data_IF_833867093845
#
_entry.id   IF_833867093845
#
_cell.length_a   1.000
_cell.length_b   1.000
_cell.length_c   1.000
_cell.angle_alpha   90.00
_cell.angle_beta   90.00
_cell.angle_gamma   90.00
#
_symmetry.space_group_name_H-M   'P 1'
#
loop_
_entity.id
_entity.type
_entity.pdbx_description
1 polymer ?
2 non-polymer ?
#
# COMPACT_ATOMS: atom_id res chain seq x y z
N UNK A 28 1.27 -19.64 -24.90
CA UNK A 28 1.22 -20.31 -23.60
C UNK A 28 1.37 -19.25 -22.50
N UNK A 29 0.41 -19.22 -21.57
CA UNK A 29 0.50 -18.24 -20.49
C UNK A 29 1.54 -18.71 -19.49
N UNK A 30 2.53 -17.86 -19.25
CA UNK A 30 3.55 -18.10 -18.26
C UNK A 30 2.90 -18.15 -16.87
N UNK A 31 3.43 -19.01 -15.99
CA UNK A 31 2.86 -19.20 -14.67
C UNK A 31 3.77 -18.53 -13.65
N UNK A 32 3.15 -17.93 -12.63
CA UNK A 32 3.84 -17.23 -11.58
C UNK A 32 3.60 -17.94 -10.25
N UNK A 33 4.69 -18.33 -9.58
CA UNK A 33 4.64 -19.18 -8.40
C UNK A 33 5.12 -18.53 -7.12
N UNK A 34 5.35 -19.34 -6.07
CA UNK A 34 5.85 -18.79 -4.80
C UNK A 34 7.15 -18.06 -4.99
N UNK A 35 7.96 -18.51 -5.95
CA UNK A 35 9.23 -17.85 -6.22
C UNK A 35 8.99 -16.44 -6.71
N UNK A 36 7.93 -16.24 -7.52
CA UNK A 36 7.63 -14.91 -8.02
C UNK A 36 7.19 -13.99 -6.89
N UNK A 37 6.35 -14.49 -6.00
CA UNK A 37 5.79 -13.67 -4.92
C UNK A 37 6.89 -13.05 -4.07
N UNK A 38 7.83 -13.90 -3.63
CA UNK A 38 8.97 -13.45 -2.82
C UNK A 38 9.94 -12.56 -3.63
N UNK A 39 10.49 -13.09 -4.74
CA UNK A 39 11.40 -12.35 -5.60
C UNK A 39 10.80 -12.05 -6.99
N UNK A 40 10.12 -10.90 -7.13
CA UNK A 40 9.48 -10.54 -8.41
C UNK A 40 10.43 -9.85 -9.37
N UNK A 41 11.12 -8.81 -8.93
CA UNK A 41 11.88 -7.95 -9.84
C UNK A 41 12.80 -8.65 -10.83
N UNK A 42 13.39 -9.84 -10.56
CA UNK A 42 14.01 -10.62 -11.65
C UNK A 42 13.03 -11.00 -12.75
N UNK A 43 11.87 -11.51 -12.37
CA UNK A 43 10.88 -11.93 -13.36
C UNK A 43 10.38 -10.74 -14.17
N UNK A 44 10.21 -9.59 -13.52
CA UNK A 44 9.76 -8.40 -14.23
C UNK A 44 10.78 -8.05 -15.28
N UNK A 45 12.05 -8.24 -14.94
CA UNK A 45 13.13 -7.86 -15.84
C UNK A 45 13.27 -8.87 -16.99
N UNK A 46 12.99 -10.15 -16.74
CA UNK A 46 13.09 -11.10 -17.85
C UNK A 46 12.00 -10.80 -18.88
N UNK A 47 10.79 -10.47 -18.43
CA UNK A 47 9.68 -10.28 -19.34
C UNK A 47 9.58 -8.86 -19.85
N UNK A 48 10.30 -7.91 -19.24
CA UNK A 48 10.19 -6.53 -19.68
C UNK A 48 10.85 -6.34 -21.05
N UNK A 49 11.96 -7.00 -21.28
CA UNK A 49 12.67 -6.86 -22.56
C UNK A 49 11.86 -7.44 -23.70
N UNK A 50 11.22 -8.59 -23.48
CA UNK A 50 10.43 -9.23 -24.52
C UNK A 50 9.37 -8.29 -25.10
N UNK A 51 8.48 -7.77 -24.24
CA UNK A 51 7.37 -6.95 -24.69
C UNK A 51 6.90 -6.08 -23.54
N UNK A 52 6.18 -5.00 -23.83
CA UNK A 52 5.77 -4.08 -22.75
C UNK A 52 4.64 -4.62 -21.88
N UNK A 53 3.91 -5.61 -22.37
CA UNK A 53 2.81 -6.26 -21.66
C UNK A 53 3.05 -7.75 -21.80
N UNK A 54 2.58 -8.53 -20.81
CA UNK A 54 2.71 -9.99 -20.86
C UNK A 54 1.41 -10.65 -20.43
N UNK A 55 1.25 -11.90 -20.89
CA UNK A 55 0.13 -12.77 -20.49
C UNK A 55 0.71 -13.72 -19.44
N UNK A 56 0.16 -13.66 -18.22
CA UNK A 56 0.70 -14.38 -17.08
C UNK A 56 -0.45 -15.10 -16.40
N UNK A 57 -0.10 -15.95 -15.44
CA UNK A 57 -1.09 -16.65 -14.62
C UNK A 57 -0.72 -16.43 -13.16
N UNK A 58 -1.38 -15.47 -12.54
CA UNK A 58 -1.20 -15.16 -11.13
C UNK A 58 -2.50 -15.49 -10.41
N UNK A 59 -2.43 -16.44 -9.46
CA UNK A 59 -3.61 -16.92 -8.75
C UNK A 59 -4.51 -17.87 -9.51
N UNK A 60 -3.95 -18.70 -10.41
CA UNK A 60 -4.78 -19.48 -11.31
C UNK A 60 -5.58 -18.68 -12.31
N UNK A 61 -5.38 -17.35 -12.39
CA UNK A 61 -6.17 -16.48 -13.25
C UNK A 61 -5.33 -15.93 -14.40
N UNK A 62 -5.66 -16.24 -15.66
CA UNK A 62 -4.96 -15.62 -16.79
C UNK A 62 -5.24 -14.13 -16.84
N UNK A 63 -4.18 -13.35 -16.68
CA UNK A 63 -4.28 -11.91 -16.75
C UNK A 63 -3.16 -11.39 -17.64
N UNK A 64 -3.20 -10.08 -17.89
CA UNK A 64 -2.18 -9.37 -18.65
C UNK A 64 -1.42 -8.46 -17.71
N UNK A 65 -0.09 -8.47 -17.81
CA UNK A 65 0.79 -7.75 -16.89
C UNK A 65 1.57 -6.65 -17.63
N UNK A 66 1.39 -5.41 -17.18
CA UNK A 66 2.00 -4.26 -17.84
C UNK A 66 3.30 -3.93 -17.10
N UNK A 67 4.44 -4.06 -17.81
CA UNK A 67 5.76 -3.97 -17.22
C UNK A 67 6.53 -2.68 -17.52
N UNK A 68 6.56 -2.18 -18.74
CA UNK A 68 7.36 -1.00 -19.06
C UNK A 68 6.73 0.29 -18.52
N UNK A 69 7.56 1.32 -18.38
CA UNK A 69 7.11 2.55 -17.71
C UNK A 69 5.99 3.22 -18.50
N UNK A 70 6.24 3.55 -19.77
CA UNK A 70 5.22 4.26 -20.53
C UNK A 70 3.97 3.42 -20.70
N UNK A 71 4.13 2.13 -20.98
CA UNK A 71 2.94 1.28 -21.10
C UNK A 71 2.10 1.33 -19.82
N UNK A 72 2.75 1.26 -18.65
CA UNK A 72 2.03 1.32 -17.38
C UNK A 72 1.35 2.66 -17.17
N UNK A 73 2.07 3.75 -17.40
CA UNK A 73 1.45 5.06 -17.26
C UNK A 73 0.16 5.12 -18.04
N UNK A 74 0.22 4.60 -19.27
CA UNK A 74 -0.89 4.72 -20.20
C UNK A 74 -2.04 3.81 -19.80
N UNK A 75 -1.75 2.58 -19.39
CA UNK A 75 -2.82 1.71 -18.91
C UNK A 75 -3.52 2.27 -17.68
N UNK A 76 -2.87 3.17 -16.94
CA UNK A 76 -3.45 3.81 -15.78
C UNK A 76 -4.25 5.06 -16.13
N UNK A 77 -4.29 5.45 -17.42
CA UNK A 77 -5.09 6.57 -17.91
C UNK A 77 -6.13 6.14 -18.96
N UNK A 78 -6.48 4.86 -19.00
CA UNK A 78 -7.40 4.35 -20.01
C UNK A 78 -8.69 3.90 -19.37
N UNK A 79 -9.84 4.34 -19.88
CA UNK A 79 -11.10 3.92 -19.27
C UNK A 79 -11.47 2.50 -19.62
N UNK A 80 -10.77 1.85 -20.54
CA UNK A 80 -11.13 0.49 -20.86
C UNK A 80 -10.78 -0.51 -19.80
N UNK A 81 -10.11 -0.06 -18.72
CA UNK A 81 -9.65 -0.88 -17.60
C UNK A 81 -10.53 -0.53 -16.40
N UNK A 82 -11.46 -1.43 -16.09
CA UNK A 82 -12.55 -1.18 -15.16
C UNK A 82 -12.30 -1.94 -13.87
N UNK A 83 -12.60 -1.28 -12.75
CA UNK A 83 -12.38 -1.85 -11.42
C UNK A 83 -13.70 -2.26 -10.77
N UNK A 84 -14.45 -3.09 -11.48
CA UNK A 84 -15.68 -3.64 -10.94
C UNK A 84 -15.46 -4.96 -10.21
N UNK A 85 -15.27 -4.95 -8.89
CA UNK A 85 -14.98 -6.21 -8.19
C UNK A 85 -16.09 -7.24 -8.34
N UNK A 86 -17.31 -6.76 -8.56
CA UNK A 86 -18.46 -7.62 -8.86
C UNK A 86 -18.19 -8.48 -10.10
N UNK A 87 -17.83 -7.82 -11.21
CA UNK A 87 -17.46 -8.58 -12.41
C UNK A 87 -16.21 -9.41 -12.18
N UNK A 88 -15.28 -8.95 -11.34
CA UNK A 88 -14.01 -9.66 -11.21
C UNK A 88 -14.22 -11.02 -10.57
N UNK A 89 -14.97 -11.04 -9.46
CA UNK A 89 -15.10 -12.28 -8.70
C UNK A 89 -15.80 -13.36 -9.51
N UNK A 90 -16.89 -13.00 -10.21
CA UNK A 90 -17.59 -13.98 -11.04
C UNK A 90 -16.69 -14.53 -12.16
N UNK A 91 -15.94 -13.65 -12.83
CA UNK A 91 -15.00 -14.04 -13.88
C UNK A 91 -13.90 -14.96 -13.33
N UNK A 92 -13.37 -14.62 -12.15
CA UNK A 92 -12.35 -15.43 -11.52
C UNK A 92 -12.90 -16.79 -11.08
N UNK A 93 -14.15 -16.86 -10.61
CA UNK A 93 -14.72 -18.15 -10.26
C UNK A 93 -14.91 -19.03 -11.49
N UNK A 94 -15.14 -18.43 -12.67
CA UNK A 94 -15.40 -19.22 -13.86
C UNK A 94 -14.14 -19.94 -14.36
N UNK A 95 -12.95 -19.41 -14.10
CA UNK A 95 -11.74 -20.14 -14.43
C UNK A 95 -11.65 -21.45 -13.67
N UNK A 96 -12.06 -21.43 -12.39
CA UNK A 96 -12.15 -22.62 -11.55
C UNK A 96 -13.42 -23.44 -11.80
N UNK A 97 -14.36 -22.97 -12.63
CA UNK A 97 -15.57 -23.70 -12.97
C UNK A 97 -16.74 -23.52 -12.02
N UNK A 98 -16.49 -23.16 -10.77
CA UNK A 98 -17.52 -23.04 -9.75
C UNK A 98 -18.40 -21.85 -10.14
N UNK A 99 -19.59 -22.15 -10.67
CA UNK A 99 -20.56 -21.12 -11.10
C UNK A 99 -21.86 -21.26 -10.32
N UNK A 100 -21.99 -20.56 -9.17
CA UNK A 100 -23.24 -20.59 -8.39
C UNK A 100 -24.46 -20.21 -9.23
N UNK A 105 -25.49 -11.59 -3.65
CA UNK A 105 -26.50 -12.25 -2.80
C UNK A 105 -26.81 -11.36 -1.60
N UNK A 106 -27.06 -12.02 -0.45
CA UNK A 106 -27.09 -11.36 0.86
C UNK A 106 -25.69 -10.89 1.17
N UNK A 107 -25.22 -9.87 0.47
CA UNK A 107 -23.85 -9.48 0.83
C UNK A 107 -23.79 -8.96 2.26
N UNK A 108 -23.10 -9.71 3.14
CA UNK A 108 -22.88 -9.35 4.53
C UNK A 108 -22.21 -7.98 4.67
N UNK A 109 -22.19 -7.43 5.89
CA UNK A 109 -21.56 -6.12 6.06
C UNK A 109 -20.14 -6.14 5.60
N UNK A 110 -19.37 -7.12 6.06
CA UNK A 110 -17.95 -7.20 5.74
C UNK A 110 -17.69 -7.44 4.28
N UNK A 111 -18.56 -8.18 3.60
CA UNK A 111 -18.39 -8.33 2.16
C UNK A 111 -18.56 -7.01 1.45
N UNK A 112 -19.54 -6.21 1.90
CA UNK A 112 -19.77 -4.90 1.29
C UNK A 112 -18.66 -3.92 1.66
N UNK A 113 -18.04 -4.09 2.84
CA UNK A 113 -17.00 -3.17 3.27
C UNK A 113 -15.79 -3.27 2.36
N UNK A 114 -15.55 -4.46 1.82
CA UNK A 114 -14.35 -4.73 1.04
C UNK A 114 -14.48 -4.33 -0.43
N UNK A 115 -15.69 -4.02 -0.89
CA UNK A 115 -15.92 -3.79 -2.32
C UNK A 115 -16.54 -2.44 -2.62
N UNK A 116 -16.90 -1.65 -1.60
CA UNK A 116 -17.56 -0.37 -1.85
C UNK A 116 -16.70 0.82 -1.43
N UNK A 117 -15.43 0.81 -1.83
CA UNK A 117 -14.47 1.90 -1.67
C UNK A 117 -14.03 2.40 -3.05
N UNK A 118 -13.33 3.53 -3.06
CA UNK A 118 -13.02 4.17 -4.34
C UNK A 118 -12.38 3.20 -5.30
N UNK A 119 -11.46 2.37 -4.80
CA UNK A 119 -10.62 1.54 -5.65
C UNK A 119 -11.42 0.49 -6.39
N UNK A 120 -12.59 0.12 -5.88
CA UNK A 120 -13.46 -0.81 -6.57
C UNK A 120 -14.59 -0.17 -7.37
N UNK A 121 -14.38 1.06 -7.81
CA UNK A 121 -15.40 1.85 -8.46
C UNK A 121 -14.78 2.61 -9.61
N UNK A 122 -15.58 2.83 -10.63
CA UNK A 122 -15.13 3.51 -11.82
C UNK A 122 -15.99 4.75 -11.97
N UNK A 123 -15.53 5.76 -12.71
CA UNK A 123 -16.41 6.88 -12.98
C UNK A 123 -17.64 6.43 -13.73
N UNK A 124 -18.74 7.15 -13.61
CA UNK A 124 -18.90 8.44 -12.94
C UNK A 124 -19.09 8.40 -11.41
N UNK A 125 -19.15 7.20 -10.80
CA UNK A 125 -19.42 7.05 -9.37
C UNK A 125 -18.19 7.22 -8.50
N UNK A 126 -16.99 7.07 -9.06
CA UNK A 126 -15.76 7.31 -8.30
C UNK A 126 -15.57 8.81 -8.03
N UNK A 127 -15.92 9.66 -9.01
CA UNK A 127 -15.73 11.10 -8.89
C UNK A 127 -16.42 11.68 -7.66
N UNK A 128 -17.68 11.27 -7.43
CA UNK A 128 -18.47 11.72 -6.30
C UNK A 128 -17.79 11.38 -4.97
N UNK A 129 -17.36 10.13 -4.82
CA UNK A 129 -16.77 9.69 -3.56
C UNK A 129 -15.47 10.43 -3.27
N UNK A 130 -14.61 10.58 -4.29
CA UNK A 130 -13.34 11.20 -4.05
C UNK A 130 -13.49 12.68 -3.71
N UNK A 131 -14.49 13.35 -4.31
CA UNK A 131 -14.83 14.71 -3.91
C UNK A 131 -15.12 14.78 -2.42
N UNK A 132 -16.04 13.94 -1.95
CA UNK A 132 -16.52 14.03 -0.59
C UNK A 132 -15.41 13.74 0.41
N UNK A 133 -14.61 12.70 0.17
CA UNK A 133 -13.62 12.36 1.18
C UNK A 133 -12.51 13.40 1.24
N UNK A 134 -12.31 14.15 0.15
CA UNK A 134 -11.31 15.23 0.15
C UNK A 134 -11.85 16.47 0.81
N UNK A 135 -13.17 16.67 0.75
CA UNK A 135 -13.82 17.75 1.45
C UNK A 135 -13.76 17.59 2.97
N UNK A 136 -13.05 16.62 3.52
CA UNK A 136 -13.00 16.52 4.96
C UNK A 136 -11.52 16.55 5.36
N UNK A 139 -9.81 19.84 5.97
CA UNK A 139 -10.41 20.18 7.25
C UNK A 139 -9.41 20.80 8.22
N UNK A 140 -8.25 21.24 7.70
CA UNK A 140 -7.14 21.79 8.50
C UNK A 140 -6.60 20.79 9.51
N UNK A 141 -7.24 19.62 9.60
CA UNK A 141 -6.59 18.44 10.19
C UNK A 141 -5.38 17.99 9.40
N UNK A 142 -5.26 18.41 8.13
CA UNK A 142 -4.03 18.27 7.35
C UNK A 142 -2.84 18.86 8.07
N UNK A 143 -2.97 20.10 8.51
CA UNK A 143 -1.98 20.65 9.41
C UNK A 143 -2.18 20.01 10.77
N UNK A 144 -1.13 20.05 11.58
CA UNK A 144 -0.98 19.36 12.87
C UNK A 144 -0.81 17.85 12.70
N UNK A 145 -0.78 17.34 11.48
CA UNK A 145 -0.41 15.93 11.28
C UNK A 145 1.07 15.69 11.57
N UNK A 146 1.90 16.64 11.18
CA UNK A 146 3.32 16.53 11.48
C UNK A 146 3.59 16.44 12.99
N UNK A 147 3.07 17.36 13.82
CA UNK A 147 3.33 17.28 15.27
C UNK A 147 2.98 15.94 15.87
N UNK A 148 1.87 15.39 15.40
CA UNK A 148 1.42 14.09 15.87
C UNK A 148 2.46 13.02 15.54
N UNK A 149 2.94 13.00 14.28
CA UNK A 149 3.91 11.99 13.87
C UNK A 149 5.17 12.10 14.71
N UNK A 150 5.74 13.31 14.78
CA UNK A 150 6.97 13.49 15.55
C UNK A 150 6.77 13.06 16.98
N UNK A 151 5.63 13.42 17.58
CA UNK A 151 5.38 12.97 18.93
C UNK A 151 5.40 11.44 19.02
N UNK A 152 4.53 10.77 18.25
CA UNK A 152 4.44 9.31 18.38
C UNK A 152 5.74 8.62 17.97
N UNK A 153 6.47 9.20 17.01
CA UNK A 153 7.78 8.67 16.65
C UNK A 153 8.69 8.62 17.88
N UNK A 154 8.88 9.79 18.53
CA UNK A 154 9.70 9.85 19.72
C UNK A 154 9.22 8.95 20.84
N UNK A 155 7.90 8.88 21.06
CA UNK A 155 7.39 7.93 22.03
C UNK A 155 7.87 6.52 21.70
N UNK A 156 7.69 6.09 20.45
CA UNK A 156 8.10 4.74 20.07
C UNK A 156 9.60 4.55 20.24
N UNK A 157 10.37 5.57 19.90
CA UNK A 157 11.83 5.52 19.92
C UNK A 157 12.36 5.57 21.34
N UNK A 158 11.68 6.33 22.21
CA UNK A 158 12.04 6.38 23.62
C UNK A 158 11.80 5.06 24.34
N UNK A 159 10.97 4.19 23.79
CA UNK A 159 10.74 2.89 24.38
C UNK A 159 11.77 1.82 24.04
N UNK A 160 12.32 1.84 22.81
CA UNK A 160 13.29 0.81 22.45
C UNK A 160 14.72 1.15 22.83
N UNK A 161 14.98 2.35 23.36
CA UNK A 161 16.35 2.74 23.73
C UNK A 161 16.90 1.84 24.83
N UNK A 162 18.16 1.42 24.69
CA UNK A 162 18.73 0.46 25.60
C UNK A 162 18.27 -0.99 25.44
N UNK A 163 17.27 -1.28 24.63
CA UNK A 163 16.83 -2.65 24.47
C UNK A 163 17.73 -3.47 23.54
N UNK A 164 18.96 -3.02 23.27
CA UNK A 164 19.88 -3.77 22.45
C UNK A 164 19.28 -4.12 21.11
N UNK A 165 19.48 -5.37 20.69
CA UNK A 165 18.84 -5.87 19.50
C UNK A 165 17.31 -5.76 19.65
N UNK A 166 16.63 -5.35 18.57
CA UNK A 166 15.18 -5.18 18.56
C UNK A 166 14.68 -5.57 17.17
N UNK A 167 13.38 -5.86 17.09
CA UNK A 167 12.70 -6.01 15.81
C UNK A 167 12.14 -4.64 15.45
N UNK A 168 12.83 -3.97 14.52
CA UNK A 168 12.43 -2.62 14.14
C UNK A 168 11.02 -2.59 13.56
N UNK A 169 10.58 -3.68 12.93
CA UNK A 169 9.30 -3.69 12.23
C UNK A 169 8.12 -3.70 13.20
N UNK A 170 8.23 -4.47 14.29
CA UNK A 170 7.14 -4.62 15.25
C UNK A 170 7.20 -3.63 16.42
N UNK A 171 8.21 -2.75 16.41
CA UNK A 171 8.41 -1.73 17.43
C UNK A 171 8.46 -0.28 16.92
N UNK A 172 8.66 -0.05 15.63
CA UNK A 172 8.74 1.31 15.08
C UNK A 172 7.88 1.44 13.83
N UNK A 173 8.06 0.52 12.89
CA UNK A 173 7.36 0.60 11.61
C UNK A 173 5.88 0.32 11.77
N UNK A 174 5.53 -0.88 12.24
CA UNK A 174 4.11 -1.19 12.36
C UNK A 174 3.43 -0.36 13.44
N UNK A 175 4.06 -0.04 14.58
CA UNK A 175 3.38 0.82 15.55
C UNK A 175 3.12 2.24 15.06
N UNK A 176 3.95 2.79 14.20
CA UNK A 176 3.79 4.21 13.94
C UNK A 176 2.53 4.52 13.13
N UNK A 177 2.43 4.10 11.86
CA UNK A 177 1.20 4.40 11.10
C UNK A 177 -0.09 3.94 11.75
N UNK A 178 -0.08 2.80 12.48
CA UNK A 178 -1.24 2.42 13.28
C UNK A 178 -1.70 3.55 14.17
N UNK A 179 -0.77 4.16 14.90
CA UNK A 179 -1.11 5.30 15.77
C UNK A 179 -1.42 6.56 14.98
N UNK A 180 -0.75 6.78 13.84
CA UNK A 180 -0.95 8.02 13.10
C UNK A 180 -2.27 8.00 12.35
N UNK A 181 -2.50 7.00 11.51
CA UNK A 181 -3.78 6.99 10.78
C UNK A 181 -4.96 6.84 11.74
N UNK A 182 -4.79 6.09 12.84
CA UNK A 182 -5.88 5.87 13.78
C UNK A 182 -6.31 7.16 14.42
N UNK A 183 -5.36 7.99 14.80
CA UNK A 183 -5.76 9.19 15.50
C UNK A 183 -6.40 10.19 14.54
N UNK A 184 -6.08 10.08 13.26
CA UNK A 184 -6.78 10.87 12.27
C UNK A 184 -8.25 10.45 12.16
N UNK A 185 -8.53 9.15 12.12
CA UNK A 185 -9.89 8.66 11.99
C UNK A 185 -10.65 8.76 13.32
N UNK A 186 -9.94 8.78 14.45
CA UNK A 186 -10.59 8.84 15.75
C UNK A 186 -10.83 7.51 16.43
N UNK A 187 -10.15 6.45 16.00
CA UNK A 187 -10.15 5.16 16.65
C UNK A 187 -9.54 5.34 18.04
N UNK A 188 -10.30 5.11 19.11
CA UNK A 188 -9.79 5.36 20.47
C UNK A 188 -8.52 4.58 20.73
N UNK A 189 -7.67 5.15 21.59
CA UNK A 189 -6.37 4.55 21.86
C UNK A 189 -6.50 3.12 22.38
N UNK A 190 -7.45 2.91 23.30
CA UNK A 190 -7.66 1.58 23.87
C UNK A 190 -8.12 0.56 22.82
N UNK A 191 -8.63 1.02 21.66
CA UNK A 191 -9.13 0.15 20.61
C UNK A 191 -8.17 0.04 19.42
N UNK A 192 -7.09 0.83 19.42
CA UNK A 192 -6.24 0.92 18.24
C UNK A 192 -5.50 -0.38 17.98
N UNK A 193 -4.87 -0.92 19.03
CA UNK A 193 -4.00 -2.07 18.82
C UNK A 193 -4.80 -3.28 18.35
N UNK A 194 -5.96 -3.53 18.96
CA UNK A 194 -6.72 -4.72 18.58
C UNK A 194 -7.23 -4.63 17.15
N UNK A 195 -7.43 -3.42 16.63
CA UNK A 195 -7.77 -3.29 15.21
C UNK A 195 -6.59 -3.69 14.34
N UNK A 196 -5.36 -3.43 14.81
CA UNK A 196 -4.18 -3.80 14.05
C UNK A 196 -4.05 -5.31 13.86
N UNK A 197 -4.42 -6.08 14.88
CA UNK A 197 -4.39 -7.53 14.75
C UNK A 197 -5.35 -7.99 13.65
N UNK A 198 -6.58 -7.47 13.63
CA UNK A 198 -7.54 -7.88 12.60
C UNK A 198 -7.13 -7.41 11.22
N UNK A 199 -6.47 -6.24 11.15
CA UNK A 199 -5.86 -5.81 9.89
C UNK A 199 -4.81 -6.80 9.45
N UNK A 200 -3.91 -7.13 10.36
CA UNK A 200 -2.82 -8.04 10.03
C UNK A 200 -3.35 -9.40 9.58
N UNK A 201 -4.40 -9.86 10.25
CA UNK A 201 -4.89 -11.21 9.98
C UNK A 201 -5.63 -11.27 8.64
N UNK A 202 -6.48 -10.28 8.35
CA UNK A 202 -7.12 -10.18 7.04
C UNK A 202 -6.10 -10.08 5.91
N UNK A 203 -4.91 -9.55 6.19
CA UNK A 203 -3.80 -9.53 5.23
C UNK A 203 -3.20 -10.91 5.05
N UNK A 204 -2.87 -11.57 6.16
CA UNK A 204 -2.33 -12.91 6.10
C UNK A 204 -3.39 -13.91 5.63
N UNK A 205 -4.66 -13.67 5.92
CA UNK A 205 -5.71 -14.61 5.54
C UNK A 205 -5.83 -14.73 4.03
N UNK A 206 -5.98 -15.96 3.55
CA UNK A 206 -6.11 -16.24 2.11
C UNK A 206 -7.53 -16.69 1.76
N UNK A 207 -8.10 -17.61 2.54
CA UNK A 207 -9.40 -18.16 2.18
C UNK A 207 -10.48 -17.07 2.26
N UNK A 208 -11.43 -17.05 1.32
CA UNK A 208 -12.53 -16.07 1.41
C UNK A 208 -13.30 -16.12 2.71
N UNK A 209 -13.55 -17.32 3.24
CA UNK A 209 -14.38 -17.47 4.43
C UNK A 209 -13.83 -16.64 5.58
N UNK A 210 -12.58 -16.94 5.96
CA UNK A 210 -11.92 -16.23 7.06
C UNK A 210 -11.87 -14.71 6.82
N UNK A 211 -11.64 -14.30 5.58
CA UNK A 211 -11.67 -12.87 5.27
C UNK A 211 -13.04 -12.26 5.57
N UNK A 212 -14.09 -12.81 4.96
CA UNK A 212 -15.42 -12.26 5.17
C UNK A 212 -15.80 -12.27 6.65
N UNK A 213 -15.38 -13.30 7.37
CA UNK A 213 -15.62 -13.35 8.79
C UNK A 213 -14.87 -12.27 9.55
N UNK A 214 -13.56 -12.16 9.32
CA UNK A 214 -12.81 -11.09 9.95
C UNK A 214 -13.41 -9.73 9.60
N UNK A 215 -13.88 -9.60 8.35
CA UNK A 215 -14.37 -8.32 7.88
C UNK A 215 -15.69 -7.95 8.54
N UNK A 216 -16.60 -8.93 8.68
CA UNK A 216 -17.83 -8.68 9.44
C UNK A 216 -17.53 -8.23 10.86
N UNK A 217 -16.47 -8.76 11.45
CA UNK A 217 -16.08 -8.35 12.80
C UNK A 217 -15.81 -6.84 12.85
N UNK A 218 -14.89 -6.35 12.01
CA UNK A 218 -14.53 -4.94 12.06
C UNK A 218 -15.71 -4.05 11.65
N UNK A 219 -16.40 -4.44 10.59
CA UNK A 219 -17.48 -3.64 10.03
C UNK A 219 -18.47 -3.21 11.13
N UNK A 220 -18.74 -4.08 12.09
CA UNK A 220 -19.64 -3.73 13.18
C UNK A 220 -19.02 -2.68 14.10
N UNK A 221 -17.76 -2.84 14.48
CA UNK A 221 -17.10 -1.84 15.29
C UNK A 221 -17.05 -0.52 14.56
N UNK A 222 -16.52 -0.56 13.32
CA UNK A 222 -16.62 0.57 12.41
C UNK A 222 -18.05 0.84 11.98
N UNK A 223 -18.96 1.03 12.94
CA UNK A 223 -20.34 1.44 12.72
C UNK A 223 -20.84 2.09 14.01
N UNK A 224 -20.51 1.48 15.15
CA UNK A 224 -20.60 2.19 16.41
C UNK A 224 -19.66 3.38 16.48
N UNK A 225 -18.43 3.21 15.95
CA UNK A 225 -17.45 4.31 15.85
C UNK A 225 -18.01 5.48 15.04
N UNK A 226 -18.61 5.20 13.88
CA UNK A 226 -19.37 6.19 13.13
C UNK A 226 -20.56 6.67 13.94
N UNK A 227 -21.26 5.76 14.62
CA UNK A 227 -22.49 6.18 15.27
C UNK A 227 -22.20 7.12 16.45
N UNK A 228 -21.18 6.79 17.25
CA UNK A 228 -20.73 7.69 18.30
C UNK A 228 -20.44 9.09 17.75
N UNK A 229 -19.87 9.18 16.55
CA UNK A 229 -19.42 10.45 15.99
C UNK A 229 -20.52 11.20 15.27
N UNK A 230 -21.61 10.52 14.88
CA UNK A 230 -22.76 11.28 14.42
C UNK A 230 -23.44 11.99 15.59
N UNK A 231 -23.19 11.51 16.82
CA UNK A 231 -23.67 12.12 18.07
C UNK A 231 -22.62 12.93 18.82
N UNK A 232 -21.33 12.73 18.53
CA UNK A 232 -20.23 13.47 19.15
C UNK A 232 -19.30 13.93 18.04
N UNK A 233 -19.70 14.97 17.27
CA UNK A 233 -18.79 15.54 16.28
C UNK A 233 -17.54 15.98 16.99
N UNK A 234 -16.39 15.39 16.64
CA UNK A 234 -15.12 15.72 17.24
C UNK A 234 -14.16 16.11 16.11
N UNK A 235 -12.87 16.28 16.45
CA UNK A 235 -11.83 16.64 15.49
C UNK A 235 -11.10 15.39 14.97
N UNK A 236 -11.85 14.58 14.25
CA UNK A 236 -11.29 13.45 13.56
C UNK A 236 -11.95 13.34 12.19
N UNK A 237 -11.43 12.40 11.39
CA UNK A 237 -11.88 12.28 10.01
C UNK A 237 -13.23 11.57 9.89
N UNK A 238 -13.58 10.72 10.87
CA UNK A 238 -14.93 10.16 10.88
C UNK A 238 -15.97 11.27 10.97
N UNK A 239 -15.84 12.13 12.00
CA UNK A 239 -16.81 13.20 12.17
C UNK A 239 -16.94 14.04 10.91
N UNK A 240 -15.82 14.32 10.26
CA UNK A 240 -15.88 15.17 9.09
C UNK A 240 -16.40 14.45 7.87
N UNK A 241 -16.25 13.13 7.80
CA UNK A 241 -16.79 12.39 6.67
C UNK A 241 -18.31 12.33 6.70
N UNK A 242 -18.90 12.27 7.89
CA UNK A 242 -20.32 12.42 8.04
C UNK A 242 -20.76 13.81 7.63
N UNK A 243 -20.00 14.83 8.03
CA UNK A 243 -20.47 16.20 7.83
C UNK A 243 -20.38 16.67 6.39
N UNK A 244 -19.62 16.01 5.56
CA UNK A 244 -19.63 16.35 4.14
C UNK A 244 -20.99 16.06 3.47
N UNK A 248 -26.50 19.25 -0.52
CA UNK A 248 -26.02 18.38 -1.58
C UNK A 248 -26.05 16.90 -1.15
N UNK A 249 -25.07 16.14 -1.65
CA UNK A 249 -24.85 14.74 -1.33
C UNK A 249 -24.22 14.51 0.02
N UNK A 250 -24.31 13.26 0.43
CA UNK A 250 -23.64 12.80 1.61
C UNK A 250 -23.22 11.35 1.39
N UNK A 251 -22.36 10.89 2.29
CA UNK A 251 -21.80 9.54 2.22
C UNK A 251 -22.62 8.61 3.10
N UNK A 252 -23.22 7.60 2.48
CA UNK A 252 -24.05 6.61 3.15
C UNK A 252 -23.23 5.77 4.11
N UNK A 253 -23.92 5.13 5.05
CA UNK A 253 -23.24 4.26 6.01
C UNK A 253 -22.42 3.22 5.29
N UNK A 254 -22.94 2.70 4.18
CA UNK A 254 -22.23 1.71 3.37
C UNK A 254 -20.83 2.19 3.01
N UNK A 255 -20.73 3.41 2.51
CA UNK A 255 -19.50 4.05 2.05
C UNK A 255 -18.73 4.75 3.15
N UNK A 256 -19.39 5.06 4.26
CA UNK A 256 -18.69 5.62 5.41
C UNK A 256 -17.87 4.55 6.11
N UNK A 257 -18.48 3.40 6.31
CA UNK A 257 -17.74 2.25 6.81
C UNK A 257 -16.61 1.89 5.84
N UNK A 258 -16.95 1.66 4.56
CA UNK A 258 -15.96 1.24 3.57
C UNK A 258 -14.79 2.22 3.50
N UNK A 259 -15.08 3.52 3.53
CA UNK A 259 -13.99 4.48 3.46
C UNK A 259 -13.19 4.55 4.76
N UNK A 260 -13.84 4.53 5.92
CA UNK A 260 -13.07 4.50 7.17
C UNK A 260 -12.19 3.26 7.23
N UNK A 261 -12.65 2.16 6.65
CA UNK A 261 -11.88 0.92 6.61
C UNK A 261 -10.67 1.03 5.69
N UNK A 262 -10.90 1.40 4.42
CA UNK A 262 -9.80 1.46 3.46
C UNK A 262 -8.69 2.41 3.93
N UNK A 263 -9.06 3.57 4.47
CA UNK A 263 -8.04 4.49 4.98
C UNK A 263 -7.28 3.86 6.15
N UNK A 264 -7.96 3.07 6.96
CA UNK A 264 -7.25 2.45 8.07
C UNK A 264 -6.26 1.42 7.58
N UNK A 265 -6.72 0.44 6.80
CA UNK A 265 -5.89 -0.71 6.50
C UNK A 265 -4.77 -0.32 5.54
N UNK A 266 -5.12 0.41 4.48
CA UNK A 266 -4.08 0.77 3.52
C UNK A 266 -3.09 1.80 4.07
N UNK A 267 -3.48 2.66 5.00
CA UNK A 267 -2.54 3.48 5.73
C UNK A 267 -1.89 2.83 6.94
N UNK A 268 -1.97 1.51 7.07
CA UNK A 268 -1.30 0.81 8.17
C UNK A 268 -0.28 -0.14 7.55
N UNK A 269 -0.75 -1.14 6.82
CA UNK A 269 0.13 -2.14 6.23
C UNK A 269 1.09 -1.52 5.20
N UNK A 270 0.57 -0.90 4.13
CA UNK A 270 1.45 -0.46 3.05
C UNK A 270 2.39 0.65 3.53
N UNK A 271 1.93 1.53 4.43
CA UNK A 271 2.85 2.52 4.99
C UNK A 271 3.94 1.82 5.80
N UNK A 272 3.53 1.00 6.76
CA UNK A 272 4.49 0.39 7.66
C UNK A 272 5.45 -0.54 6.90
N UNK A 273 5.01 -1.13 5.78
CA UNK A 273 5.90 -1.98 5.00
C UNK A 273 6.90 -1.16 4.17
N UNK A 274 6.53 0.04 3.75
CA UNK A 274 7.50 0.87 3.03
C UNK A 274 8.68 1.27 3.92
N UNK A 275 8.41 1.70 5.14
CA UNK A 275 9.46 1.92 6.14
C UNK A 275 10.41 0.73 6.23
N UNK A 276 9.85 -0.47 6.43
CA UNK A 276 10.69 -1.62 6.69
C UNK A 276 11.43 -2.09 5.46
N UNK A 277 10.79 -2.02 4.30
CA UNK A 277 11.52 -2.18 3.05
C UNK A 277 12.62 -1.13 2.90
N UNK A 278 12.31 0.15 3.19
CA UNK A 278 13.31 1.21 3.06
C UNK A 278 14.49 1.05 4.01
N UNK A 279 14.22 0.74 5.28
CA UNK A 279 15.31 0.59 6.24
C UNK A 279 16.19 -0.61 5.91
N UNK A 280 15.63 -1.66 5.32
CA UNK A 280 16.47 -2.79 4.93
C UNK A 280 17.51 -2.34 3.93
N UNK A 281 17.09 -1.51 2.96
CA UNK A 281 18.03 -0.92 1.99
C UNK A 281 18.96 0.08 2.64
N UNK A 282 18.45 0.88 3.57
CA UNK A 282 19.34 1.80 4.28
C UNK A 282 20.33 1.08 5.19
N UNK A 283 20.00 -0.13 5.64
CA UNK A 283 21.00 -0.89 6.42
C UNK A 283 21.84 -1.80 5.54
N UNK A 284 21.31 -2.20 4.38
CA UNK A 284 22.06 -3.07 3.47
C UNK A 284 23.13 -2.27 2.71
N UNK A 285 22.87 -1.02 2.38
CA UNK A 285 23.86 -0.15 1.77
C UNK A 285 24.32 0.87 2.81
N UNK A 286 25.47 0.66 3.43
CA UNK A 286 25.82 1.49 4.59
C UNK A 286 26.43 2.83 4.24
N UNK A 287 27.12 2.96 3.11
CA UNK A 287 27.73 4.23 2.74
C UNK A 287 26.69 5.34 2.66
N UNK A 288 25.52 5.04 2.09
CA UNK A 288 24.48 6.06 1.91
C UNK A 288 23.83 6.41 3.24
N UNK A 289 23.80 5.44 4.15
CA UNK A 289 23.25 5.70 5.48
C UNK A 289 23.97 6.87 6.14
N UNK A 290 25.31 6.87 6.10
CA UNK A 290 26.08 7.93 6.74
C UNK A 290 26.00 9.24 5.98
N UNK A 291 25.89 9.20 4.64
CA UNK A 291 25.57 10.42 3.90
C UNK A 291 24.27 11.04 4.45
N UNK A 292 23.26 10.22 4.70
CA UNK A 292 21.99 10.75 5.20
C UNK A 292 22.10 11.18 6.66
N UNK A 293 23.03 10.60 7.41
CA UNK A 293 23.23 11.02 8.80
C UNK A 293 23.68 12.47 8.91
N UNK A 294 24.70 12.84 8.12
CA UNK A 294 25.20 14.21 8.19
C UNK A 294 24.29 15.16 7.41
N UNK A 295 24.00 14.83 6.14
CA UNK A 295 23.21 15.66 5.23
C UNK A 295 21.74 15.27 5.23
N UNK A 296 20.94 16.03 5.97
CA UNK A 296 19.51 15.84 5.93
C UNK A 296 18.87 16.41 4.67
N UNK A 297 19.67 17.05 3.79
CA UNK A 297 19.22 17.50 2.47
C UNK A 297 18.89 16.32 1.55
N UNK A 298 19.34 15.12 1.92
CA UNK A 298 19.09 13.91 1.18
C UNK A 298 17.86 13.16 1.69
N UNK A 299 17.34 13.54 2.86
CA UNK A 299 16.20 12.84 3.42
C UNK A 299 15.04 12.84 2.44
N UNK A 300 14.75 14.00 1.86
CA UNK A 300 13.63 14.12 0.93
C UNK A 300 13.78 13.19 -0.27
N UNK A 301 14.93 13.26 -0.94
CA UNK A 301 15.13 12.44 -2.13
C UNK A 301 15.22 10.95 -1.86
N UNK A 302 15.69 10.56 -0.66
CA UNK A 302 15.85 9.12 -0.37
C UNK A 302 14.49 8.43 -0.35
N UNK A 303 13.48 9.08 0.23
CA UNK A 303 12.14 8.53 0.30
C UNK A 303 11.64 8.16 -1.10
N UNK A 304 11.93 8.99 -2.10
CA UNK A 304 11.53 8.66 -3.45
C UNK A 304 12.28 7.43 -3.97
N UNK A 305 13.58 7.30 -3.64
CA UNK A 305 14.35 6.11 -4.04
C UNK A 305 13.97 4.87 -3.25
N UNK A 306 13.44 5.04 -2.04
CA UNK A 306 12.86 3.92 -1.31
C UNK A 306 11.60 3.44 -2.00
N UNK A 307 10.68 4.37 -2.32
CA UNK A 307 9.50 3.97 -3.06
C UNK A 307 9.84 3.39 -4.42
N UNK A 308 10.90 3.89 -5.04
CA UNK A 308 11.22 3.45 -6.39
C UNK A 308 11.82 2.03 -6.37
N UNK A 309 12.74 1.78 -5.45
CA UNK A 309 13.47 0.52 -5.31
C UNK A 309 12.57 -0.65 -4.94
N UNK A 310 12.36 -0.87 -3.67
CA UNK A 310 11.34 -1.79 -3.22
C UNK A 310 10.18 -1.00 -2.64
N UNK A 311 9.07 -0.98 -3.36
CA UNK A 311 7.86 -0.37 -2.86
C UNK A 311 7.02 -1.47 -2.22
N UNK A 312 6.25 -1.11 -1.18
CA UNK A 312 5.39 -2.08 -0.50
C UNK A 312 4.36 -2.68 -1.46
N UNK A 313 3.96 -1.92 -2.44
CA UNK A 313 3.01 -2.36 -3.45
C UNK A 313 3.82 -2.40 -4.75
N UNK A 314 4.06 -3.57 -5.30
CA UNK A 314 4.62 -3.57 -6.63
C UNK A 314 3.54 -3.83 -7.68
N UNK A 315 2.27 -3.83 -7.26
CA UNK A 315 1.21 -4.24 -8.16
C UNK A 315 -0.05 -3.37 -8.03
N UNK A 316 -0.71 -3.16 -9.17
CA UNK A 316 -2.00 -2.48 -9.27
C UNK A 316 -3.12 -3.24 -8.59
N UNK A 317 -4.22 -2.51 -8.30
CA UNK A 317 -5.49 -3.19 -8.05
C UNK A 317 -5.93 -3.79 -9.37
N UNK A 318 -6.38 -5.04 -9.33
CA UNK A 318 -6.84 -5.67 -10.54
C UNK A 318 -7.97 -4.86 -11.18
N UNK A 319 -8.06 -4.96 -12.51
CA UNK A 319 -9.08 -4.28 -13.29
C UNK A 319 -9.43 -5.18 -14.47
N UNK A 320 -10.72 -5.39 -14.68
CA UNK A 320 -11.16 -6.20 -15.81
C UNK A 320 -11.36 -5.25 -16.99
N UNK A 321 -11.76 -5.79 -18.14
CA UNK A 321 -11.88 -5.02 -19.38
C UNK A 321 -13.32 -5.03 -19.87
N UNK A 322 -13.90 -3.84 -20.02
CA UNK A 322 -15.22 -3.76 -20.63
C UNK A 322 -15.13 -4.02 -22.15
N UNK A 323 -14.08 -3.52 -22.81
CA UNK A 323 -13.96 -3.63 -24.26
C UNK A 323 -12.50 -3.93 -24.61
N UNK A 324 -12.18 -4.29 -25.87
CA UNK A 324 -10.78 -4.51 -26.24
C UNK A 324 -9.95 -3.23 -26.17
N UNK A 325 -8.81 -3.32 -25.48
CA UNK A 325 -7.94 -2.18 -25.25
C UNK A 325 -6.55 -2.45 -25.79
N UNK A 326 -5.85 -1.38 -26.13
CA UNK A 326 -4.53 -1.43 -26.74
C UNK A 326 -3.56 -0.73 -25.80
N UNK A 327 -2.77 -1.51 -25.08
CA UNK A 327 -1.85 -0.97 -24.10
C UNK A 327 -0.48 -1.57 -24.34
N UNK A 328 0.53 -0.71 -24.42
CA UNK A 328 1.85 -1.06 -24.92
C UNK A 328 1.92 -1.50 -26.37
N UNK A 329 0.88 -1.23 -27.17
CA UNK A 329 0.78 -1.72 -28.54
C UNK A 329 0.27 -3.15 -28.70
N UNK A 330 -0.10 -3.82 -27.61
CA UNK A 330 -0.57 -5.20 -27.65
C UNK A 330 -2.06 -5.19 -27.34
N UNK A 331 -2.86 -5.80 -28.23
CA UNK A 331 -4.31 -5.85 -28.04
C UNK A 331 -4.67 -6.74 -26.86
N UNK A 332 -5.41 -6.19 -25.90
CA UNK A 332 -5.91 -6.92 -24.74
C UNK A 332 -7.41 -7.10 -24.91
N UNK A 333 -7.93 -8.33 -24.94
CA UNK A 333 -9.36 -8.53 -25.21
C UNK A 333 -10.30 -8.10 -24.08
N UNK A 334 -11.60 -8.09 -24.36
CA UNK A 334 -12.60 -7.77 -23.34
C UNK A 334 -12.80 -8.97 -22.42
N UNK A 335 -13.34 -8.70 -21.24
CA UNK A 335 -13.49 -9.70 -20.17
C UNK A 335 -12.17 -10.38 -19.82
N UNK A 336 -11.09 -9.59 -19.78
CA UNK A 336 -9.75 -10.08 -19.48
C UNK A 336 -9.09 -9.21 -18.41
N UNK A 337 -8.49 -9.85 -17.40
CA UNK A 337 -7.90 -9.10 -16.29
C UNK A 337 -6.64 -8.36 -16.75
N UNK A 338 -6.46 -7.13 -16.26
CA UNK A 338 -5.23 -6.37 -16.49
C UNK A 338 -4.74 -5.79 -15.18
N UNK A 339 -3.50 -6.13 -14.81
CA UNK A 339 -2.80 -5.56 -13.67
C UNK A 339 -1.64 -4.75 -14.21
N UNK A 340 -1.29 -3.67 -13.52
CA UNK A 340 -0.09 -2.91 -13.85
C UNK A 340 1.00 -3.18 -12.81
N UNK A 341 2.20 -3.49 -13.27
CA UNK A 341 3.34 -3.73 -12.39
C UNK A 341 4.05 -2.43 -12.07
N UNK A 342 3.77 -1.86 -10.90
CA UNK A 342 4.47 -0.65 -10.51
C UNK A 342 5.94 -0.91 -10.25
N UNK A 343 6.30 -2.14 -9.89
CA UNK A 343 7.70 -2.45 -9.68
C UNK A 343 8.49 -2.45 -10.98
N UNK A 344 8.03 -3.20 -11.97
CA UNK A 344 8.81 -3.26 -13.20
C UNK A 344 8.91 -1.88 -13.83
N UNK A 345 7.83 -1.08 -13.78
CA UNK A 345 7.89 0.24 -14.39
C UNK A 345 8.96 1.08 -13.70
N UNK A 346 8.96 1.09 -12.36
CA UNK A 346 10.01 1.81 -11.62
C UNK A 346 11.42 1.33 -11.92
N UNK A 347 11.54 0.09 -12.42
CA UNK A 347 12.81 -0.57 -12.71
C UNK A 347 13.10 -0.65 -14.21
N UNK A 348 12.39 0.15 -15.04
CA UNK A 348 12.57 0.12 -16.51
C UNK A 348 13.85 0.85 -16.90
N UNK A 349 14.80 0.17 -17.57
CA UNK A 349 16.09 0.83 -17.90
C UNK A 349 15.95 1.99 -18.90
N UNK A 350 14.78 2.15 -19.56
CA UNK A 350 14.51 3.36 -20.36
C UNK A 350 14.20 4.56 -19.48
N UNK A 351 13.40 4.36 -18.44
CA UNK A 351 13.04 5.49 -17.59
C UNK A 351 14.16 5.88 -16.65
N UNK A 352 14.85 4.91 -16.04
CA UNK A 352 15.84 5.17 -15.01
C UNK A 352 17.17 4.49 -15.31
N UNK A 353 18.24 5.05 -14.74
CA UNK A 353 19.59 4.60 -15.01
C UNK A 353 20.06 3.65 -13.90
N UNK A 354 20.72 2.55 -14.29
CA UNK A 354 21.00 1.40 -13.46
C UNK A 354 19.76 1.18 -12.56
N UNK A 355 18.63 0.87 -13.18
CA UNK A 355 17.37 0.94 -12.44
C UNK A 355 17.36 0.01 -11.22
N UNK A 356 18.37 -0.85 -11.04
CA UNK A 356 18.39 -1.83 -9.96
C UNK A 356 19.40 -1.48 -8.87
N UNK A 357 19.66 -0.19 -8.69
CA UNK A 357 20.73 0.32 -7.87
C UNK A 357 20.16 1.38 -6.95
N UNK A 358 20.50 1.26 -5.67
CA UNK A 358 20.01 2.18 -4.66
C UNK A 358 21.00 3.35 -4.56
N UNK A 359 20.61 4.52 -5.07
CA UNK A 359 21.36 5.78 -4.99
C UNK A 359 20.44 6.87 -4.46
N UNK A 360 20.63 7.26 -3.20
CA UNK A 360 19.77 8.26 -2.59
C UNK A 360 19.99 9.59 -3.27
N UNK A 361 20.63 9.56 -4.40
CA UNK A 361 20.95 10.88 -4.93
C UNK A 361 20.60 10.94 -6.40
N UNK A 362 19.44 10.42 -6.68
CA UNK A 362 18.99 10.18 -8.01
C UNK A 362 17.81 11.08 -8.29
N UNK A 363 17.67 11.48 -9.54
CA UNK A 363 16.43 12.11 -9.97
C UNK A 363 15.37 11.02 -10.15
N UNK A 364 14.89 10.52 -9.00
CA UNK A 364 13.89 9.46 -8.96
C UNK A 364 12.47 9.97 -9.20
N UNK A 365 12.29 11.29 -9.36
CA UNK A 365 11.03 11.88 -9.75
C UNK A 365 10.44 11.14 -10.93
N UNK A 366 9.14 10.87 -10.92
CA UNK A 366 8.54 10.03 -11.93
C UNK A 366 8.28 8.58 -11.55
N UNK A 367 8.36 8.22 -10.28
CA UNK A 367 7.98 6.86 -9.95
C UNK A 367 6.44 6.67 -9.93
N UNK A 368 6.02 5.52 -10.43
CA UNK A 368 4.64 5.06 -10.43
C UNK A 368 4.28 4.27 -9.16
N UNK A 369 5.01 4.54 -8.08
CA UNK A 369 4.83 3.79 -6.84
C UNK A 369 3.52 4.17 -6.15
N UNK A 370 3.12 5.43 -6.25
CA UNK A 370 1.87 5.86 -5.67
C UNK A 370 0.73 5.87 -6.67
N UNK A 371 0.90 5.22 -7.83
CA UNK A 371 -0.14 5.21 -8.85
C UNK A 371 -0.15 6.41 -9.80
N UNK A 372 -1.08 6.35 -10.75
CA UNK A 372 -1.17 7.42 -11.74
C UNK A 372 -2.61 7.46 -12.24
N UNK A 373 -3.17 8.65 -12.39
CA UNK A 373 -4.48 8.76 -12.96
C UNK A 373 -5.54 9.01 -11.91
N UNK A 374 -6.79 8.68 -12.30
CA UNK A 374 -7.96 8.92 -11.46
C UNK A 374 -7.78 8.29 -10.09
N UNK A 375 -7.07 7.17 -10.00
CA UNK A 375 -6.90 6.56 -8.69
C UNK A 375 -5.80 7.27 -7.93
N UNK A 376 -4.54 6.83 -7.98
CA UNK A 376 -3.44 7.57 -7.33
C UNK A 376 -3.64 7.83 -5.84
N UNK A 377 -2.65 7.43 -5.03
CA UNK A 377 -2.82 7.48 -3.61
C UNK A 377 -3.20 8.89 -3.15
N UNK A 378 -4.42 8.99 -2.60
CA UNK A 378 -4.87 10.22 -1.94
C UNK A 378 -4.00 10.54 -0.73
N UNK A 379 -3.56 9.53 0.01
CA UNK A 379 -2.74 9.75 1.20
C UNK A 379 -1.22 9.54 1.05
N UNK A 380 -0.74 9.50 -0.20
CA UNK A 380 0.69 9.65 -0.49
C UNK A 380 1.36 10.78 0.31
N UNK A 381 0.81 12.01 0.42
CA UNK A 381 1.49 13.01 1.30
C UNK A 381 1.73 12.55 2.72
N UNK A 382 0.89 11.68 3.27
CA UNK A 382 1.11 11.23 4.65
C UNK A 382 2.15 10.12 4.72
N UNK A 383 2.24 9.29 3.66
CA UNK A 383 3.25 8.24 3.59
C UNK A 383 4.65 8.81 3.47
N UNK A 384 4.80 9.87 2.67
CA UNK A 384 6.10 10.52 2.56
C UNK A 384 6.49 11.21 3.87
N UNK A 385 5.54 11.87 4.52
CA UNK A 385 5.85 12.53 5.78
C UNK A 385 6.25 11.55 6.89
N UNK A 386 5.51 10.45 7.02
CA UNK A 386 5.81 9.46 8.04
C UNK A 386 7.22 8.90 7.87
N UNK A 387 7.52 8.38 6.67
CA UNK A 387 8.83 7.81 6.38
C UNK A 387 9.95 8.81 6.54
N UNK A 388 9.74 10.02 5.99
CA UNK A 388 10.70 11.12 6.07
C UNK A 388 11.05 11.45 7.51
N UNK A 389 10.02 11.60 8.36
CA UNK A 389 10.23 11.94 9.77
C UNK A 389 10.67 10.72 10.57
N UNK A 390 10.22 9.53 10.18
CA UNK A 390 10.71 8.32 10.82
C UNK A 390 12.21 8.13 10.55
N UNK A 391 12.62 8.13 9.29
CA UNK A 391 14.00 7.72 9.00
C UNK A 391 14.96 8.70 9.65
N UNK A 392 14.58 9.98 9.67
CA UNK A 392 15.43 10.99 10.28
C UNK A 392 15.62 10.76 11.77
N UNK A 393 14.53 10.42 12.47
CA UNK A 393 14.62 10.28 13.92
C UNK A 393 15.42 9.04 14.32
N UNK A 394 15.30 7.96 13.55
CA UNK A 394 16.07 6.75 13.83
C UNK A 394 17.56 7.04 13.77
N UNK A 395 18.00 7.73 12.71
CA UNK A 395 19.42 8.05 12.53
C UNK A 395 19.90 9.07 13.56
N UNK A 396 19.00 9.96 14.00
CA UNK A 396 19.35 10.98 14.99
C UNK A 396 19.76 10.31 16.30
N UNK A 397 18.84 9.57 16.92
CA UNK A 397 19.12 8.97 18.21
C UNK A 397 20.22 7.91 18.12
N UNK A 398 20.16 7.04 17.10
CA UNK A 398 20.97 5.84 17.03
C UNK A 398 21.96 5.86 15.88
N UNK A 399 23.23 6.17 16.12
CA UNK A 399 24.23 6.17 15.05
C UNK A 399 24.91 4.83 14.82
N UNK A 400 24.60 3.80 15.61
CA UNK A 400 25.10 2.45 15.36
C UNK A 400 23.99 1.51 14.91
N UNK A 401 22.87 2.05 14.43
CA UNK A 401 21.82 1.20 13.90
C UNK A 401 22.42 0.32 12.82
N UNK A 402 22.22 -0.99 12.98
CA UNK A 402 22.77 -1.97 12.06
C UNK A 402 21.96 -3.25 12.18
N UNK A 403 22.02 -4.06 11.14
CA UNK A 403 21.35 -5.35 11.14
C UNK A 403 22.08 -6.36 12.01
N UNK A 404 21.32 -7.08 12.84
CA UNK A 404 21.91 -8.03 13.77
C UNK A 404 21.87 -9.47 13.25
N UNK A 405 21.40 -9.70 12.03
CA UNK A 405 21.46 -11.02 11.42
C UNK A 405 22.09 -10.88 10.03
N UNK A 406 22.49 -12.02 9.46
CA UNK A 406 23.00 -12.05 8.11
C UNK A 406 21.85 -11.68 7.20
N UNK A 407 22.13 -11.13 6.00
CA UNK A 407 20.97 -10.72 5.19
C UNK A 407 20.22 -11.97 4.79
N UNK A 408 20.89 -13.11 4.94
CA UNK A 408 20.37 -14.44 4.65
C UNK A 408 19.31 -14.91 5.66
N UNK A 409 19.42 -14.52 6.93
CA UNK A 409 18.47 -14.92 7.96
C UNK A 409 17.16 -14.13 7.91
N UNK A 410 16.97 -13.28 6.92
CA UNK A 410 15.77 -12.47 6.75
C UNK A 410 14.95 -13.08 5.62
N UNK A 411 13.63 -13.12 5.81
CA UNK A 411 12.84 -13.80 4.80
C UNK A 411 11.58 -13.00 4.52
N UNK A 412 11.15 -13.03 3.26
CA UNK A 412 9.99 -12.25 2.83
C UNK A 412 8.74 -13.10 2.77
N UNK A 413 7.61 -12.47 2.99
CA UNK A 413 6.36 -13.19 3.11
C UNK A 413 5.76 -13.50 1.73
N UNK A 414 4.76 -14.39 1.74
CA UNK A 414 4.00 -14.78 0.54
C UNK A 414 2.72 -13.96 0.39
N UNK A 415 2.92 -12.66 0.17
CA UNK A 415 1.85 -11.72 -0.11
C UNK A 415 2.22 -10.90 -1.34
N UNK A 416 1.20 -10.42 -2.03
CA UNK A 416 1.51 -9.48 -3.11
C UNK A 416 2.05 -8.16 -2.58
N UNK A 417 2.03 -7.99 -1.26
CA UNK A 417 2.59 -6.85 -0.57
C UNK A 417 4.00 -7.22 -0.14
N UNK A 418 5.01 -6.52 -0.67
CA UNK A 418 6.43 -6.91 -0.47
C UNK A 418 6.85 -6.65 0.97
N UNK A 419 6.86 -7.72 1.78
CA UNK A 419 7.04 -7.60 3.20
C UNK A 419 8.28 -8.34 3.61
N UNK A 420 8.65 -8.12 4.87
CA UNK A 420 9.89 -8.68 5.36
C UNK A 420 9.75 -9.68 6.51
N UNK A 421 8.59 -9.79 7.16
CA UNK A 421 8.37 -10.70 8.30
C UNK A 421 9.19 -10.38 9.55
N UNK A 422 10.42 -9.87 9.41
CA UNK A 422 11.27 -9.55 10.56
C UNK A 422 12.37 -8.59 10.11
N UNK A 423 12.72 -7.63 10.97
CA UNK A 423 13.89 -6.77 10.79
C UNK A 423 14.64 -6.63 12.11
N UNK A 424 15.51 -7.56 12.42
CA UNK A 424 16.22 -7.54 13.71
C UNK A 424 17.40 -6.59 13.75
N UNK A 425 17.16 -5.31 14.01
CA UNK A 425 18.24 -4.34 14.01
C UNK A 425 18.88 -4.33 15.40
N UNK A 426 20.12 -3.87 15.45
CA UNK A 426 20.94 -3.81 16.66
C UNK A 426 21.30 -2.34 16.89
N UNK A 427 20.52 -1.66 17.70
CA UNK A 427 20.88 -0.32 18.08
C UNK A 427 22.10 -0.36 19.00
N UNK A 428 22.80 0.77 19.05
CA UNK A 428 23.98 0.90 19.90
C UNK A 428 24.22 2.27 20.51
X LIG B 1 -4.50 4.07 -3.70
X LIG B 1 0.23 3.07 -2.91
X LIG B 1 -0.37 4.66 1.61
X LIG B 1 -4.93 5.81 0.81
X LIG B 1 -3.19 3.72 -3.90
X LIG B 1 -2.59 3.27 -5.13
X LIG B 1 -1.31 2.99 -4.90
X LIG B 1 -1.02 3.24 -3.52
X LIG B 1 -0.27 2.50 -5.92
X LIG B 1 -3.27 3.13 -6.50
X LIG B 1 -3.65 1.68 -6.71
X LIG B 1 -4.27 1.49 -8.07
X LIG B 1 -4.58 2.49 -8.77
X LIG B 1 -4.45 0.31 -8.47
X LIG B 1 0.50 3.42 -1.61
X LIG B 1 1.80 3.35 -0.92
X LIG B 1 1.57 3.79 0.33
X LIG B 1 0.17 4.17 0.44
X LIG B 1 3.13 2.84 -1.51
X LIG B 1 2.49 3.97 1.56
X LIG B 1 3.81 4.11 1.48
X LIG B 1 -1.61 5.16 1.79
X LIG B 1 -2.06 5.85 2.98
X LIG B 1 -3.34 6.17 2.77
X LIG B 1 -3.71 5.68 1.45
X LIG B 1 -1.21 6.18 4.24
X LIG B 1 -4.22 6.94 3.78
X LIG B 1 -5.49 7.21 3.54
X LIG B 1 -5.24 5.47 -0.49
X LIG B 1 -6.50 5.67 -1.18
X LIG B 1 -6.38 5.22 -2.43
X LIG B 1 -5.05 4.66 -2.57
X LIG B 1 -7.66 6.36 -0.48
X LIG B 1 -7.46 5.17 -3.53
X LIG B 1 -7.24 5.97 -4.81
X LIG B 1 -8.50 6.05 -5.67
X LIG B 1 -9.25 5.05 -5.82
X LIG B 1 -8.80 7.14 -6.23
X LIG B 1 -2.20 3.68 -2.94
X LIG B 1 -0.46 3.93 -0.75
X LIG B 1 -2.63 5.06 0.88
X LIG B 1 -4.37 4.84 -1.38
X LIG B 1 -2.34 4.40 -1.17
#
# INVERSE_FOLDING_TARGET
>A
MGSSHHHHHHSSGLVPRGSHMAEETSRTPEVLGEDFIRDPYPVYARLRERAPVAHVVLGGAPMWLVLRHEAARAALTDPGLHKDPERCARLAARHAGVDPVEQPAEKSPGQRMLVEHMLGMDPPHHTRLRKLVAKAFTARQIQALRPRIEHTVGALLDGIAGQGEVDLLKAFAFPLPLTVISEMIGVPQADQAAFGAWSNALTVAVQPQEMHGIADRMAEYLTGLIAAKRAAPDDDLISGLIQARDHEDRLSENELVSMVFQLLVAGYETTAHLIGNGMLALLRHPDQLAALRADRSLLRGAVEEISRYDNSLHLNTLSVTSEPVRIGGVRIPADAFVIVSLGAANHDPERFEDPERFDIRREAGGHLAFGHGIHHCMGAPLARLQTEIAVGALLDRFPRIELAVAPAELRREMNLTRGLESLPVRLG
>B hetero
1 HEM CHA CHB CHC CHD C1A C2A C3A C4A CMA CAA CBA CGA O1A O2A C1B C2B C3B C4B CMB CAB CBB C1C C2C C3C C4C CMC CAC CBC C1D C2D C3D C4D CMD CAD CBD CGD O1D O2D NA NB NC ND FE
#
